data_IF_033812307837
#
_entry.id   IF_033812307837
#
_cell.length_a   1.000
_cell.length_b   1.000
_cell.length_c   1.000
_cell.angle_alpha   90.00
_cell.angle_beta   90.00
_cell.angle_gamma   90.00
#
_symmetry.space_group_name_H-M   'P 1'
#
loop_
_entity.id
_entity.type
_entity.pdbx_description
1 polymer ?
#
# COMPACT_ATOMS: atom_id res chain seq x y z
N UNK A 1 -19.15 13.97 -4.58
CA UNK A 1 -17.47 14.10 -4.01
C UNK A 1 -16.82 12.97 -4.47
N UNK A 2 -16.71 12.14 -5.23
CA UNK A 2 -16.50 10.83 -5.28
C UNK A 2 -16.01 10.61 -6.46
N UNK A 3 -14.84 11.74 -7.24
CA UNK A 3 -14.46 11.08 -7.81
C UNK A 3 -12.65 11.21 -7.79
N UNK A 4 -12.61 10.95 -6.23
CA UNK A 4 -11.48 10.75 -5.90
C UNK A 4 -11.06 9.73 -4.79
N UNK A 5 -12.17 8.44 -4.78
CA UNK A 5 -11.64 7.35 -4.13
C UNK A 5 -11.45 6.25 -5.03
N UNK A 6 -10.21 4.89 -4.35
CA UNK A 6 -9.81 4.49 -5.57
C UNK A 6 -11.15 3.53 -6.14
N UNK A 7 -11.43 3.01 -7.56
CA UNK A 7 -12.04 2.98 -8.07
C UNK A 7 -12.50 1.03 -7.30
N UNK A 8 -13.13 1.03 -6.61
CA UNK A 8 -13.43 -0.30 -5.77
C UNK A 8 -14.20 -1.48 -7.16
N UNK A 9 -13.48 -2.46 -7.24
CA UNK A 9 -13.90 -2.83 -8.24
C UNK A 9 -12.41 -3.60 -9.17
N UNK A 10 -10.96 -2.54 -8.92
CA UNK A 10 -10.17 -2.92 -9.80
C UNK A 10 -9.34 -4.25 -9.47
N UNK A 11 -9.69 -4.41 -7.85
CA UNK A 11 -9.01 -5.74 -6.97
C UNK A 11 -9.75 -6.86 -7.29
N UNK A 12 -9.20 -7.99 -7.86
CA UNK A 12 -10.03 -9.33 -7.87
C UNK A 12 -10.04 -9.77 -5.88
N UNK A 13 -11.14 -9.04 -5.91
CA UNK A 13 -11.70 -8.86 -4.39
C UNK A 13 -12.01 -10.25 -4.03
N UNK A 14 -12.40 -11.41 -4.95
CA UNK A 14 -13.35 -12.46 -4.93
C UNK A 14 -11.75 -13.98 -4.52
N UNK A 15 -10.93 -13.17 -4.91
CA UNK A 15 -9.59 -13.98 -4.68
C UNK A 15 -8.92 -13.88 -3.66
N UNK A 16 -8.70 -12.67 -2.91
CA UNK A 16 -8.34 -12.06 -1.68
C UNK A 16 -8.64 -12.19 -0.57
N UNK A 17 -10.15 -12.38 -0.24
CA UNK A 17 -10.69 -12.84 0.18
C UNK A 17 -10.93 -14.65 0.76
N UNK A 18 -11.00 -15.38 0.01
CA UNK A 18 -10.52 -16.73 -0.42
C UNK A 18 -9.07 -17.21 0.53
N UNK A 19 -8.25 -16.61 -0.11
CA UNK A 19 -6.60 -16.07 0.45
C UNK A 19 -6.45 -15.93 2.03
N UNK A 20 -7.16 -15.00 2.29
CA UNK A 20 -7.22 -14.67 3.59
C UNK A 20 -7.93 -15.49 4.43
N UNK A 21 -8.96 -16.42 4.25
CA UNK A 21 -9.82 -17.22 4.76
C UNK A 21 -9.04 -18.32 4.88
N UNK A 22 -8.62 -18.75 4.15
CA UNK A 22 -7.33 -20.00 3.67
C UNK A 22 -6.33 -19.67 4.67
N UNK A 23 -5.85 -18.47 5.08
CA UNK A 23 -4.26 -18.25 5.34
C UNK A 23 -4.69 -17.70 6.51
N UNK A 24 -5.10 -17.57 8.00
CA UNK A 24 -5.31 -16.81 8.97
C UNK A 24 -4.35 -16.40 9.79
N UNK A 25 -3.58 -17.42 9.62
CA UNK A 25 -2.09 -17.26 10.32
C UNK A 25 -0.78 -15.98 9.73
N UNK A 26 -0.98 -15.50 8.28
CA UNK A 26 -0.40 -15.01 7.83
C UNK A 26 -0.85 -13.88 8.31
N UNK A 27 0.52 -12.43 8.31
CA UNK A 27 0.43 -11.20 8.68
C UNK A 27 0.01 -10.09 8.42
N UNK A 28 -0.54 -9.30 9.39
CA UNK A 28 -1.55 -8.47 8.44
C UNK A 28 -1.89 -7.58 7.52
N UNK A 29 -2.62 -6.90 6.86
CA UNK A 29 -2.67 -6.27 5.74
C UNK A 29 -2.51 -4.93 5.70
N UNK A 30 -1.51 -3.93 5.38
CA UNK A 30 -0.81 -2.79 5.55
C UNK A 30 -2.34 -1.84 4.84
N UNK A 31 -3.20 -1.15 5.41
CA UNK A 31 -4.14 -0.30 4.73
C UNK A 31 -3.75 1.41 5.76
N UNK A 32 -4.00 1.89 4.62
CA UNK A 32 -4.51 3.71 4.79
C UNK A 32 -5.87 3.75 4.35
N UNK A 33 -7.36 3.19 4.84
CA UNK A 33 -8.48 2.77 4.37
C UNK A 33 -8.70 2.94 3.32
N UNK A 34 -8.73 1.27 3.73
CA UNK A 34 -9.81 0.23 2.38
C UNK A 34 -10.99 0.09 3.35
N UNK A 35 -12.21 -0.05 3.17
CA UNK A 35 -13.15 -0.64 3.39
C UNK A 35 -13.56 -1.94 3.30
N UNK A 36 -13.16 -2.63 3.90
CA UNK A 36 -13.43 -4.34 4.07
C UNK A 36 -12.20 -4.92 3.88
N UNK A 37 -11.57 -5.18 4.93
CA UNK A 37 -10.02 -5.51 5.20
C UNK A 37 -10.46 -7.38 5.10
N UNK A 38 -11.14 -7.52 4.67
CA UNK A 38 -12.13 -9.11 4.28
C UNK A 38 -12.00 -10.09 6.03
N UNK A 39 -11.68 -9.70 7.02
CA UNK A 39 -11.53 -10.07 8.25
C UNK A 39 -10.06 -10.47 8.70
N UNK A 40 -8.93 -9.59 7.97
CA UNK A 40 -7.28 -9.84 8.07
C UNK A 40 -7.29 -8.45 9.25
N UNK A 41 -6.53 -8.68 9.97
CA UNK A 41 -5.61 -7.97 10.65
C UNK A 41 -4.89 -6.27 10.16
N UNK A 42 -5.30 -5.32 10.30
CA UNK A 42 -4.73 -4.34 9.41
C UNK A 42 -3.83 -3.37 10.52
N UNK A 43 -2.75 -2.87 10.00
CA UNK A 43 -1.57 -2.41 10.44
C UNK A 43 -1.12 -0.90 9.90
N UNK A 44 -1.18 -0.11 10.69
CA UNK A 44 -0.89 1.33 10.47
C UNK A 44 0.67 1.55 10.90
N UNK A 45 1.68 1.83 9.55
CA UNK A 45 2.90 1.96 9.87
C UNK A 45 3.68 2.96 9.48
N UNK A 46 3.91 3.94 10.57
CA UNK A 46 4.01 5.34 10.44
C UNK A 46 5.96 5.40 11.44
N UNK A 47 6.42 6.80 11.36
CA UNK A 47 6.83 7.09 12.18
C UNK A 47 6.62 7.40 13.34
N UNK A 48 7.49 7.19 14.55
CA UNK A 48 7.03 7.96 16.03
C UNK A 48 6.19 9.09 16.34
N UNK A 49 6.66 9.72 15.86
CA UNK A 49 6.03 11.27 15.64
C UNK A 49 5.00 11.55 14.84
N UNK A 50 3.98 10.57 14.42
CA UNK A 50 2.93 10.30 13.93
C UNK A 50 2.20 9.56 14.20
N UNK A 51 2.62 7.96 14.85
CA UNK A 51 2.36 7.02 15.80
C UNK A 51 1.91 7.70 17.22
N UNK A 52 2.52 8.16 17.69
CA UNK A 52 2.33 8.70 19.24
C UNK A 52 2.00 10.15 19.12
N UNK A 53 0.61 10.40 17.84
CA UNK A 53 -0.13 11.27 18.18
C UNK A 53 -1.29 10.31 17.96
N UNK A 54 -1.59 9.10 17.69
CA UNK A 54 -2.88 8.63 17.55
C UNK A 54 -3.46 8.64 18.75
N UNK A 55 -4.82 9.43 19.25
CA UNK A 55 -5.83 9.12 20.32
C UNK A 55 -6.16 7.41 20.47
N UNK A 56 -7.06 7.40 21.22
CA UNK A 56 -7.89 6.09 21.20
C UNK A 56 -8.77 6.26 20.37
N UNK A 57 -9.48 5.18 19.15
CA UNK A 57 -10.27 5.18 18.45
C UNK A 57 -10.56 5.99 17.24
N UNK A 58 -9.07 6.67 16.78
CA UNK A 58 -8.43 7.32 15.73
C UNK A 58 -8.67 6.22 14.41
N UNK A 59 -7.88 5.24 14.70
CA UNK A 59 -7.68 3.95 14.29
C UNK A 59 -8.83 2.72 14.67
N UNK A 60 -9.78 2.74 14.40
CA UNK A 60 -10.62 1.59 15.54
C UNK A 60 -10.27 0.29 14.22
N UNK A 61 -9.85 -0.77 15.08
CA UNK A 61 -9.35 -2.29 14.29
C UNK A 61 -8.06 -1.87 13.41
N UNK A 62 -7.12 -1.10 13.68
CA UNK A 62 -6.07 -0.67 13.22
C UNK A 62 -5.29 -1.31 14.24
N UNK A 63 -4.16 -1.96 14.01
CA UNK A 63 -2.86 -1.60 14.84
C UNK A 63 -2.20 -0.40 14.57
N UNK A 64 -2.00 0.45 15.35
CA UNK A 64 -0.26 1.53 14.64
C UNK A 64 0.89 0.85 15.40
N UNK A 65 1.84 0.70 14.27
CA UNK A 65 3.28 0.18 14.26
C UNK A 65 4.13 1.55 13.89
N UNK A 66 5.80 1.34 15.23
CA UNK A 66 6.03 2.71 14.62
C UNK A 66 7.12 2.13 13.50
N UNK A 67 7.64 2.87 12.32
CA UNK A 67 8.39 2.00 11.19
C UNK A 67 9.41 2.90 10.56
N UNK A 68 10.17 2.98 10.22
CA UNK A 68 10.74 3.89 9.24
C UNK A 68 11.10 2.75 8.18
N UNK A 69 10.70 3.16 6.99
CA UNK A 69 10.64 2.83 5.75
C UNK A 69 11.56 2.41 4.68
N UNK A 70 12.76 3.53 5.94
CA UNK A 70 14.22 2.95 5.01
C UNK A 70 14.63 1.60 5.66
N UNK A 71 13.72 1.19 6.48
CA UNK A 71 14.73 0.40 7.13
C UNK A 71 14.05 -0.93 6.58
N UNK A 72 14.45 -2.22 6.97
CA UNK A 72 14.10 -3.68 6.77
C UNK A 72 12.53 -3.73 6.67
N UNK A 73 11.66 -4.21 6.20
CA UNK A 73 9.73 -4.57 6.40
C UNK A 73 9.96 -5.76 7.49
N UNK A 74 9.95 -5.04 9.04
CA UNK A 74 9.11 -6.22 9.90
C UNK A 74 7.84 -6.87 9.28
N UNK A 75 7.22 -6.85 9.25
CA UNK A 75 5.87 -7.78 8.72
C UNK A 75 6.15 -8.19 7.17
N UNK A 76 6.11 -9.34 7.36
CA UNK A 76 6.62 -10.57 6.58
C UNK A 76 5.38 -11.14 6.47
N UNK A 77 5.66 -11.85 4.55
CA UNK A 77 4.36 -12.14 4.17
C UNK A 77 2.92 -12.15 4.25
N UNK A 78 3.13 -10.80 4.08
CA UNK A 78 1.46 -10.08 4.55
C UNK A 78 0.55 -10.25 2.96
N UNK A 79 -0.86 -10.30 2.91
CA UNK A 79 -1.44 -10.28 2.30
C UNK A 79 -0.99 -9.09 1.29
N UNK A 80 -1.42 -7.84 1.49
CA UNK A 80 -1.08 -6.83 1.13
C UNK A 80 -0.25 -5.66 1.59
N UNK A 81 0.45 -5.06 1.05
CA UNK A 81 1.71 -4.14 1.15
C UNK A 81 0.71 -2.40 0.69
N UNK A 82 0.30 -1.72 1.26
CA UNK A 82 -0.46 -0.81 0.67
C UNK A 82 0.02 0.44 0.59
N UNK A 83 0.49 1.11 0.05
CA UNK A 83 1.23 2.92 -0.10
C UNK A 83 0.37 3.91 -0.51
N UNK A 84 -0.48 4.34 0.14
CA UNK A 84 -1.22 5.72 -0.52
C UNK A 84 -0.25 7.26 -0.42
N UNK A 85 0.27 7.96 -1.56
CA UNK A 85 0.04 9.08 -1.53
C UNK A 85 1.35 9.17 -0.93
N UNK A 86 2.48 8.75 -1.03
CA UNK A 86 3.59 8.28 0.24
C UNK A 86 5.11 8.30 -0.26
N UNK A 87 5.09 8.09 -1.71
CA UNK A 87 6.54 8.10 -2.75
C UNK A 87 6.67 9.16 -3.35
N UNK A 88 5.27 9.82 -4.03
CA UNK A 88 6.01 11.71 -4.37
C UNK A 88 6.19 12.42 -3.72
N UNK A 89 6.51 12.08 -2.09
CA UNK A 89 7.34 13.11 -1.21
C UNK A 89 8.70 12.92 -1.69
N UNK A 90 9.30 11.67 -1.55
CA UNK A 90 10.81 11.60 -1.63
C UNK A 90 11.19 11.40 -3.21
N UNK A 91 12.61 11.37 -3.16
CA UNK A 91 13.35 10.86 -4.48
C UNK A 91 13.78 9.00 -4.79
N UNK A 92 14.08 9.27 -6.22
CA UNK A 92 14.14 8.00 -6.62
C UNK A 92 14.86 6.90 -6.09
N UNK A 93 15.89 7.16 -5.45
CA UNK A 93 16.61 6.17 -4.68
C UNK A 93 16.37 5.98 -3.61
N UNK A 94 15.63 6.55 -2.52
CA UNK A 94 15.02 6.65 -1.81
C UNK A 94 13.36 5.28 -1.97
N UNK A 95 12.82 5.96 -2.64
CA UNK A 95 11.24 5.10 -3.23
C UNK A 95 11.80 3.81 -3.63
N UNK A 96 13.23 3.55 -4.24
CA UNK A 96 13.43 2.34 -4.82
C UNK A 96 13.74 1.92 -3.38
N UNK A 97 14.69 2.45 -2.69
CA UNK A 97 15.07 1.37 -1.26
C UNK A 97 13.88 0.80 -0.96
N UNK A 98 12.39 2.10 -0.07
CA UNK A 98 11.54 1.39 0.12
C UNK A 98 10.33 0.12 -0.48
N UNK A 99 10.83 0.17 -1.81
CA UNK A 99 10.10 -0.49 -2.85
C UNK A 99 10.60 -1.71 -2.41
N UNK A 100 12.09 -2.34 -2.39
CA UNK A 100 13.22 -2.71 -2.32
C UNK A 100 12.67 -4.13 -1.21
N UNK A 101 12.65 -2.64 0.08
CA UNK A 101 12.52 -3.37 1.28
C UNK A 101 11.28 -4.27 1.72
N UNK A 102 10.04 -3.41 1.03
CA UNK A 102 8.71 -3.89 0.61
C UNK A 102 9.00 -5.59 0.05
N UNK A 103 9.64 -5.59 -1.13
CA UNK A 103 9.36 -6.52 -1.94
C UNK A 103 10.70 -7.72 -1.29
N UNK A 104 11.29 -7.56 -0.33
CA UNK A 104 12.29 -8.50 0.45
C UNK A 104 10.90 -9.45 1.30
N UNK A 105 9.78 -8.48 1.92
CA UNK A 105 9.28 -9.17 2.98
C UNK A 105 8.05 -9.78 2.66
N UNK A 106 7.91 -9.56 1.02
CA UNK A 106 6.47 -10.15 0.34
C UNK A 106 6.97 -11.76 0.11
N UNK A 107 5.21 -12.44 0.19
CA UNK A 107 5.38 -13.77 0.21
C UNK A 107 4.51 -14.30 -1.39
N UNK A 108 4.95 -15.00 -2.04
CA UNK A 108 4.68 -15.33 -3.71
C UNK A 108 3.47 -15.05 -4.00
N UNK A 109 1.93 -14.75 -2.71
CA UNK A 109 0.78 -14.38 -3.19
C UNK A 109 0.10 -12.67 -2.24
N UNK A 110 1.22 -12.20 -1.41
CA UNK A 110 1.30 -11.05 -1.83
C UNK A 110 1.65 -9.96 -2.66
N UNK A 111 0.59 -8.52 -2.59
CA UNK A 111 0.37 -7.85 -3.52
C UNK A 111 1.07 -6.70 -2.93
N UNK A 112 1.38 -5.80 -3.57
CA UNK A 112 1.38 -3.75 -3.43
C UNK A 112 0.77 -3.40 -3.95
N UNK A 113 0.11 -2.78 -3.20
CA UNK A 113 -0.67 -1.44 -4.14
C UNK A 113 -0.03 -0.16 -3.60
N UNK A 114 0.48 0.85 -4.44
CA UNK A 114 0.38 1.94 -4.86
C UNK A 114 -0.71 2.66 -5.57
N UNK A 115 -1.14 3.76 -4.49
CA UNK A 115 -2.21 4.85 -4.92
C UNK A 115 -1.14 6.04 -5.17
N UNK A 116 -0.98 6.67 -6.21
CA UNK A 116 -0.16 8.01 -6.17
C UNK A 116 -0.73 8.74 -7.64
N UNK A 117 -0.75 10.22 -7.58
CA UNK A 117 -0.66 11.14 -8.75
C UNK A 117 0.07 10.31 -9.81
N UNK A 118 -0.40 9.94 -11.33
CA UNK A 118 0.06 9.92 -12.25
C UNK A 118 0.57 11.17 -12.53
N UNK A 119 1.56 12.10 -13.41
CA UNK A 119 1.66 12.62 -14.57
C UNK A 119 1.78 12.47 -15.40
N UNK A 120 0.63 12.92 -16.47
CA UNK A 120 0.93 12.53 -17.89
C UNK A 120 2.32 13.18 -18.52
N UNK A 121 3.14 11.98 -19.41
CA UNK A 121 4.32 12.79 -20.11
C UNK A 121 4.24 14.17 -21.01
N UNK A 122 3.04 14.25 -21.54
CA UNK A 122 2.35 15.58 -22.06
C UNK A 122 1.28 16.49 -21.04
N UNK A 123 1.23 17.60 -21.00
CA UNK A 123 0.51 18.31 -20.38
C UNK A 123 -0.34 19.66 -21.68
N UNK A 124 -1.44 19.49 -22.09
CA UNK A 124 -2.25 20.40 -22.77
C UNK A 124 -2.55 21.57 -21.74
N UNK A 125 -1.83 22.94 -22.05
CA UNK A 125 -2.40 24.30 -21.85
C UNK A 125 -4.28 23.80 -22.28
N UNK A 126 -4.23 24.26 -20.52
CA UNK A 126 -6.33 24.11 -20.26
C UNK A 126 -6.97 22.62 -20.33
N UNK A 127 -5.62 21.33 -20.40
CA UNK A 127 -5.94 20.06 -20.46
C UNK A 127 -6.74 19.85 -19.10
N UNK A 128 -7.31 18.80 -18.76
CA UNK A 128 -7.68 18.15 -17.70
C UNK A 128 -6.59 18.11 -16.34
N UNK A 129 -6.44 19.07 -15.47
CA UNK A 129 -6.05 19.04 -14.39
C UNK A 129 -6.33 17.65 -13.56
N UNK A 130 -7.03 16.95 -13.71
CA UNK A 130 -7.00 15.66 -12.93
C UNK A 130 -6.21 14.03 -13.22
N UNK A 131 -5.55 14.51 -11.68
CA UNK A 131 -4.52 13.49 -11.30
C UNK A 131 -4.82 12.57 -10.99
N UNK A 132 -4.82 11.40 -12.06
CA UNK A 132 -5.10 9.71 -12.08
C UNK A 132 -4.42 8.72 -10.95
N UNK A 133 -5.02 8.31 -10.46
CA UNK A 133 -4.85 7.15 -8.97
C UNK A 133 -4.76 6.26 -10.33
N UNK A 134 -3.12 5.17 -10.23
CA UNK A 134 -3.53 4.18 -11.01
C UNK A 134 -2.94 3.57 -9.72
N UNK A 135 -3.76 2.06 -9.86
CA UNK A 135 -3.35 1.10 -9.03
C UNK A 135 -2.76 0.08 -10.06
N UNK A 136 -0.99 0.21 -9.66
CA UNK A 136 -0.27 -0.97 -10.38
C UNK A 136 -0.65 -1.89 -9.23
N UNK A 137 -0.62 -3.26 -10.18
CA UNK A 137 -0.73 -4.17 -9.45
C UNK A 137 0.30 -5.19 -9.80
N UNK A 138 1.14 -5.53 -8.74
CA UNK A 138 2.42 -6.24 -9.78
C UNK A 138 2.52 -7.42 -9.98
N UNK A 139 1.70 -8.36 -11.06
CA UNK A 139 1.26 -9.49 -11.12
C UNK A 139 3.16 -10.26 -11.84
N UNK A 140 3.57 -10.04 -10.54
CA UNK A 140 4.97 -11.12 -11.07
C UNK A 140 5.85 -11.19 -11.49
N UNK A 141 6.02 -10.07 -12.43
CA UNK A 141 7.14 -10.00 -13.65
C UNK A 141 8.32 -8.88 -13.63
N UNK A 142 8.81 -8.31 -11.96
CA UNK A 142 9.53 -7.86 -11.57
C UNK A 142 10.73 -8.59 -10.72
N UNK A 143 12.02 -9.13 -11.62
CA UNK A 143 12.89 -9.72 -10.80
C UNK A 143 13.48 -8.94 -9.37
N UNK A 144 13.93 -9.55 -8.66
CA UNK A 144 14.59 -8.96 -7.32
C UNK A 144 15.74 -7.93 -7.29
N UNK A 145 16.04 -8.39 -9.49
CA UNK A 145 17.53 -7.27 -9.67
C UNK A 145 17.04 -6.12 -10.49
N UNK A 146 15.96 -5.93 -10.39
CA UNK A 146 14.80 -4.76 -11.41
C UNK A 146 15.29 -3.49 -11.00
N UNK A 147 15.62 -3.23 -9.73
CA UNK A 147 16.49 -1.92 -9.10
C UNK A 147 17.98 -2.61 -8.66
#
# INVERSE_FOLDING_TARGET
MDKNMPICGMFPRETLKAHVEREPEREPERVGEIPGAFGGELVLQDLEVVIGTLADGDTPGIEGMVYDAVTEQPVNNAHVYFMRRFLHDFYNDVCIKFLRNTAKAMGPDSRRIITDMLVPEQVEVYGPKEVYYRLELDDHDWQREDF
#
